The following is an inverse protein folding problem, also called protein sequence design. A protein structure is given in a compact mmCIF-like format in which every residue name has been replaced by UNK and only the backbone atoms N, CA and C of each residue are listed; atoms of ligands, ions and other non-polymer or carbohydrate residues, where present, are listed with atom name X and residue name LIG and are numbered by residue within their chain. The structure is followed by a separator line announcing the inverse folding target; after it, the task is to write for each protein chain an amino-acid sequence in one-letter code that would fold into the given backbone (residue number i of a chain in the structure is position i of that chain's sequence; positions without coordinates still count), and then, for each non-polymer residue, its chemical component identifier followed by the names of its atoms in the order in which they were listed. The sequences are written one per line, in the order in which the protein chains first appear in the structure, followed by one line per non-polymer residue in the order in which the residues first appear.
data_IF_737662566160
#
_entry.id   IF_737662566160
#
_cell.length_a   1.000
_cell.length_b   1.000
_cell.length_c   1.000
_cell.angle_alpha   90.00
_cell.angle_beta   90.00
_cell.angle_gamma   90.00
#
_symmetry.space_group_name_H-M   'P 1'
#
loop_
_entity.id
_entity.type
_entity.pdbx_description
1 polymer ?
#
# COMPACT_ATOMS: atom_id res chain seq x y z
N UNK A 1 -16.53 -6.95 -17.25
CA UNK A 1 -16.64 -5.86 -16.56
C UNK A 1 -15.69 -5.45 -15.34
N UNK A 2 -15.91 -4.22 -14.64
CA UNK A 2 -14.49 -4.04 -13.88
C UNK A 2 -15.03 -4.14 -12.47
N UNK A 3 -14.10 -4.99 -11.48
CA UNK A 3 -14.13 -4.73 -9.86
C UNK A 3 -13.22 -3.85 -9.18
N UNK A 4 -14.02 -4.03 -8.02
CA UNK A 4 -13.08 -3.20 -6.97
C UNK A 4 -12.64 -3.97 -5.61
N UNK A 5 -11.59 -5.18 -5.89
CA UNK A 5 -11.97 -6.04 -5.11
C UNK A 5 -10.51 -5.30 -4.08
N UNK A 6 -10.93 -6.17 -2.61
CA UNK A 6 -9.66 -5.75 -1.31
C UNK A 6 -9.12 -6.60 -1.27
N UNK A 7 -7.66 -6.41 -0.72
CA UNK A 7 -6.79 -7.61 -0.43
C UNK A 7 -6.49 -6.79 0.54
N UNK A 8 -6.10 -7.48 1.77
CA UNK A 8 -5.57 -7.18 3.29
C UNK A 8 -5.59 -8.40 3.81
N UNK A 9 -4.69 -8.06 5.27
CA UNK A 9 -4.42 -9.06 5.98
C UNK A 9 -5.40 -8.56 7.19
N UNK A 10 -5.95 -9.63 7.98
CA UNK A 10 -6.32 -9.36 9.28
C UNK A 10 -6.02 -9.91 10.60
N UNK A 11 -6.40 -10.10 11.83
CA UNK A 11 -6.77 -11.14 12.98
C UNK A 11 -7.54 -11.97 13.19
N UNK A 12 -8.15 -12.81 13.87
CA UNK A 12 -8.99 -13.73 13.60
C UNK A 12 -10.28 -12.95 14.11
N UNK A 13 -10.22 -11.81 14.72
CA UNK A 13 -11.03 -10.85 15.71
C UNK A 13 -11.55 -9.63 14.62
N UNK A 14 -10.35 -9.28 13.59
CA UNK A 14 -11.09 -8.47 12.73
C UNK A 14 -9.76 -7.14 13.10
N UNK A 15 -9.02 -7.33 13.39
CA UNK A 15 -8.14 -6.33 13.49
C UNK A 15 -7.15 -6.40 12.14
N UNK A 16 -6.87 -4.83 11.76
CA UNK A 16 -5.88 -4.72 10.82
C UNK A 16 -4.40 -4.59 11.25
N UNK A 17 -4.58 -3.58 12.41
CA UNK A 17 -3.78 -3.13 13.01
C UNK A 17 -3.51 -3.05 14.35
N UNK A 18 -2.59 -2.85 15.61
CA UNK A 18 -2.96 -2.75 16.89
C UNK A 18 -2.93 -1.60 17.52
N UNK A 19 -3.20 -1.06 18.91
CA UNK A 19 -3.53 0.21 19.22
C UNK A 19 -2.75 1.01 19.06
N UNK A 20 -1.42 0.83 18.74
CA UNK A 20 -0.64 1.63 18.56
C UNK A 20 0.07 2.18 17.08
N UNK A 21 -1.50 1.21 16.10
CA UNK A 21 -0.80 0.83 14.95
C UNK A 21 0.10 0.51 14.17
N UNK A 22 0.59 -0.60 14.77
CA UNK A 22 1.60 -1.10 14.46
C UNK A 22 1.13 -2.46 14.01
N UNK A 23 2.20 -3.13 13.00
CA UNK A 23 2.02 -4.27 12.02
C UNK A 23 2.49 -5.47 12.23
N UNK A 24 3.87 -5.31 13.83
CA UNK A 24 4.47 -6.52 14.28
C UNK A 24 4.19 -7.66 14.51
N UNK A 25 2.87 -7.43 14.88
CA UNK A 25 2.19 -8.93 15.43
C UNK A 25 1.68 -9.86 13.96
N UNK A 26 1.52 -9.05 12.40
CA UNK A 26 1.59 -9.85 11.75
C UNK A 26 2.59 -10.27 11.28
N UNK A 27 3.96 -10.06 10.83
CA UNK A 27 4.86 -10.68 10.85
C UNK A 27 5.46 -11.86 11.92
N UNK A 28 5.61 -11.77 13.08
CA UNK A 28 5.53 -12.75 14.37
C UNK A 28 4.86 -13.89 13.75
N UNK A 29 3.68 -13.49 13.13
CA UNK A 29 2.39 -14.95 12.77
C UNK A 29 3.19 -15.24 11.54
N UNK A 30 3.76 -14.78 10.77
CA UNK A 30 4.14 -15.29 9.41
C UNK A 30 5.42 -16.21 9.16
N UNK A 31 5.84 -16.48 10.69
CA UNK A 31 6.75 -17.41 10.85
C UNK A 31 6.20 -18.88 10.68
N UNK A 32 4.68 -18.69 10.64
CA UNK A 32 4.30 -19.72 10.76
C UNK A 32 3.63 -20.31 9.81
N UNK A 33 4.63 -20.30 8.79
CA UNK A 33 4.53 -21.45 7.46
C UNK A 33 3.50 -21.02 5.70
N UNK A 34 3.38 -19.62 6.00
CA UNK A 34 3.05 -19.12 4.53
C UNK A 34 3.98 -18.25 3.96
N UNK A 35 4.48 -18.98 3.00
CA UNK A 35 5.81 -18.46 2.17
C UNK A 35 5.03 -18.70 0.23
N UNK A 36 4.08 -18.39 0.16
CA UNK A 36 3.32 -17.90 -1.22
C UNK A 36 3.09 -16.15 -0.88
N UNK A 37 3.57 -15.57 -2.00
CA UNK A 37 3.60 -13.88 -2.11
C UNK A 37 2.27 -14.06 -3.03
N UNK A 38 0.97 -14.33 -2.35
CA UNK A 38 -0.49 -14.25 -3.27
C UNK A 38 -1.07 -13.22 -3.17
N UNK A 39 -0.08 -11.77 -2.82
CA UNK A 39 -0.67 -10.37 -3.43
C UNK A 39 0.14 -10.17 -5.20
N UNK A 40 1.48 -10.02 -5.90
CA UNK A 40 1.82 -10.35 -6.96
C UNK A 40 0.89 -11.09 -7.67
N UNK A 41 0.04 -12.45 -7.38
CA UNK A 41 -0.95 -12.56 -8.41
C UNK A 41 -2.20 -11.67 -8.31
N UNK A 42 -2.63 -11.25 -6.93
CA UNK A 42 -3.85 -10.56 -7.14
C UNK A 42 -3.54 -9.19 -7.66
N UNK A 43 -2.45 -8.77 -7.73
CA UNK A 43 -2.33 -7.35 -7.91
C UNK A 43 -1.66 -7.26 -9.41
N UNK A 44 -1.32 -8.60 -10.00
CA UNK A 44 -1.52 -8.77 -11.69
C UNK A 44 -2.68 -8.64 -12.30
N UNK A 45 -2.93 -7.09 -13.15
CA UNK A 45 -4.32 -7.00 -13.44
C UNK A 45 -4.43 -5.62 -13.02
N UNK A 46 -3.96 -5.25 -11.84
CA UNK A 46 -4.93 -4.18 -11.62
C UNK A 46 -4.64 -2.79 -12.10
N UNK A 47 -5.78 -2.13 -12.47
CA UNK A 47 -5.17 -1.16 -13.46
C UNK A 47 -5.59 0.40 -12.66
N UNK A 48 -5.57 0.01 -11.77
CA UNK A 48 -5.40 1.11 -10.40
C UNK A 48 -5.70 0.52 -9.18
N UNK A 49 -4.99 1.68 -7.81
CA UNK A 49 -5.30 1.33 -6.74
C UNK A 49 -6.06 2.28 -5.70
N UNK A 50 -6.52 2.30 -4.39
CA UNK A 50 -6.50 2.93 -3.46
C UNK A 50 -6.10 2.59 -2.60
N UNK A 51 -5.59 3.58 -1.39
CA UNK A 51 -4.99 3.38 -0.31
C UNK A 51 -5.56 4.23 0.91
N UNK A 52 -5.43 4.61 2.26
CA UNK A 52 -5.60 5.66 3.03
C UNK A 52 -4.12 6.54 3.49
N UNK A 53 -4.72 7.61 3.53
CA UNK A 53 -2.94 8.21 4.33
C UNK A 53 -2.27 7.40 5.32
N UNK A 54 -2.85 7.08 6.30
CA UNK A 54 -2.29 6.28 7.10
C UNK A 54 -1.28 5.09 6.73
N UNK A 55 -2.30 4.40 5.85
CA UNK A 55 -1.45 3.12 4.97
C UNK A 55 -0.38 3.71 4.41
N UNK A 56 -0.64 4.96 3.70
CA UNK A 56 0.56 5.19 2.22
C UNK A 56 1.88 5.55 3.75
N UNK A 57 1.69 6.34 4.56
CA UNK A 57 1.90 6.71 5.67
C UNK A 57 3.16 5.73 6.10
N UNK A 58 2.98 4.75 6.44
CA UNK A 58 3.25 3.66 6.68
C UNK A 58 4.07 2.72 6.13
N UNK A 59 3.49 2.34 4.48
CA UNK A 59 4.26 2.13 3.39
C UNK A 59 5.72 2.69 3.19
N UNK A 60 5.60 4.62 3.49
CA UNK A 60 6.58 5.16 3.57
C UNK A 60 7.52 5.17 4.35
N UNK A 61 7.31 5.06 5.49
CA UNK A 61 8.23 4.80 6.25
C UNK A 61 9.07 3.14 6.94
N UNK A 62 8.25 2.15 6.42
CA UNK A 62 8.57 0.71 6.51
C UNK A 62 9.39 0.68 5.40
N UNK A 63 9.64 0.61 4.09
CA UNK A 63 9.89 0.73 2.86
C UNK A 63 10.86 1.41 2.97
N UNK A 64 11.36 2.64 3.74
CA UNK A 64 11.95 3.68 3.71
C UNK A 64 12.09 4.27 2.00
N UNK A 65 11.12 4.42 1.79
CA UNK A 65 10.63 4.97 0.07
C UNK A 65 11.40 6.54 -0.03
N UNK A 66 11.34 7.37 1.43
CA UNK A 66 11.92 8.28 1.25
C UNK A 66 13.25 8.55 0.60
N UNK A 67 14.18 7.30 1.10
CA UNK A 67 15.76 7.50 0.81
C UNK A 67 15.70 6.91 -0.36
N UNK A 68 14.92 5.78 -0.99
CA UNK A 68 14.88 5.03 -1.91
C UNK A 68 13.11 5.10 -2.89
N UNK A 69 13.16 6.22 -3.85
CA UNK A 69 11.93 6.03 -4.01
C UNK A 69 11.62 5.05 -5.23
N UNK A 70 12.29 4.42 -5.57
CA UNK A 70 12.61 3.58 -6.97
C UNK A 70 12.04 2.16 -6.43
N UNK A 71 12.17 1.57 -5.17
CA UNK A 71 11.41 1.09 -4.71
C UNK A 71 9.82 0.40 -4.77
N UNK A 72 9.29 1.54 -4.38
CA UNK A 72 7.66 1.92 -4.94
C UNK A 72 7.43 0.83 -6.55
N UNK A 73 8.16 1.36 -7.53
CA UNK A 73 8.04 0.29 -8.40
C UNK A 73 8.39 -1.05 -8.20
N UNK A 74 9.23 -1.44 -7.32
CA UNK A 74 9.38 -3.04 -6.97
C UNK A 74 8.46 -3.85 -6.64
N UNK A 75 7.24 -2.88 -5.72
CA UNK A 75 6.11 -3.82 -5.34
C UNK A 75 5.00 -3.29 -6.03
N UNK A 76 4.77 -1.67 -6.65
CA UNK A 76 3.66 -1.67 -7.09
C UNK A 76 3.67 -1.68 -8.53
N UNK A 77 4.76 -1.26 -9.41
CA UNK A 77 4.97 -1.27 -10.85
C UNK A 77 4.41 0.26 -11.32
N UNK A 78 3.93 0.59 -12.15
CA UNK A 78 3.34 1.66 -12.87
C UNK A 78 1.83 1.98 -12.73
N UNK A 79 1.44 1.00 -11.52
CA UNK A 79 -0.19 1.27 -10.96
C UNK A 79 -0.24 2.20 -10.85
N UNK A 80 -1.22 3.24 -11.05
CA UNK A 80 -1.77 4.27 -10.55
C UNK A 80 -2.26 4.25 -9.15
N UNK A 81 -2.05 5.17 -8.32
CA UNK A 81 -2.45 5.09 -6.86
C UNK A 81 -2.86 6.24 -6.26
N UNK A 82 -4.27 6.57 -6.09
CA UNK A 82 -5.02 7.10 -5.08
C UNK A 82 -4.76 7.12 -3.57
N UNK A 83 -4.84 8.12 -2.78
CA UNK A 83 -4.52 8.79 -1.38
C UNK A 83 -5.99 9.51 -1.19
N UNK A 84 -6.49 8.42 0.11
CA UNK A 84 -7.45 9.44 0.67
C UNK A 84 -7.51 10.22 2.18
N UNK A 85 -7.47 10.86 2.00
CA UNK A 85 -7.40 11.57 3.27
C UNK A 85 -8.64 12.33 4.22
N UNK A 86 -8.80 12.18 5.60
CA UNK A 86 -9.64 13.40 5.84
C UNK A 86 -8.92 14.29 6.20
N UNK A 87 -9.52 15.91 5.97
CA UNK A 87 -9.02 17.01 6.80
C UNK A 87 -9.45 17.38 8.37
N UNK A 88 -9.24 18.21 9.02
CA UNK A 88 -9.21 18.82 10.53
C UNK A 88 -10.77 18.84 10.50
N UNK A 89 -11.24 19.46 9.61
CA UNK A 89 -12.86 19.68 9.72
C UNK A 89 -13.56 18.01 9.14
N UNK A 90 -13.43 17.22 8.65
CA UNK A 90 -13.88 15.45 8.60
C UNK A 90 -14.27 15.68 6.85
N UNK A 91 -13.38 16.63 6.09
CA UNK A 91 -13.84 16.31 4.67
C UNK A 91 -12.98 15.13 3.91
N UNK A 92 -13.31 14.78 3.57
CA UNK A 92 -12.25 13.41 2.10
C UNK A 92 -11.47 13.86 1.59
N UNK A 93 -10.10 14.50 1.50
CA UNK A 93 -9.38 15.26 0.80
C UNK A 93 -9.15 13.80 -0.16
N UNK A 94 -9.23 13.77 -1.76
CA UNK A 94 -8.16 13.36 -2.77
C UNK A 94 -7.46 13.96 -3.34
N UNK A 95 -5.86 12.70 -2.59
CA UNK A 95 -5.23 13.42 -3.51
C UNK A 95 -4.84 12.57 -4.59
N UNK A 96 -4.65 12.78 -5.72
CA UNK A 96 -3.76 11.55 -6.84
C UNK A 96 -2.67 11.95 -6.68
N UNK A 97 -2.11 10.88 -5.96
CA UNK A 97 -0.22 11.00 -6.53
C UNK A 97 -0.12 9.91 -7.54
N UNK A 98 -0.12 9.98 -8.79
CA UNK A 98 0.44 9.12 -9.31
C UNK A 98 2.48 9.58 -9.56
N UNK A 99 2.71 8.19 -8.74
CA UNK A 99 4.45 7.77 -8.68
C UNK A 99 4.28 7.76 -10.21
N UNK A 100 4.68 8.70 -10.73
CA UNK A 100 5.48 8.66 -12.15
C UNK A 100 6.74 8.50 -12.00
N UNK A 101 7.56 7.82 -11.72
CA UNK A 101 8.80 8.29 -12.49
C UNK A 101 8.94 8.76 -13.67
N UNK A 102 8.88 10.08 -14.23
CA UNK A 102 9.27 10.26 -14.83
C UNK A 102 10.94 9.66 -15.09
N UNK A 103 11.01 8.79 -15.69
CA UNK A 103 12.22 8.27 -16.46
C UNK A 103 13.23 9.80 -17.08
N UNK A 104 13.86 10.26 -15.86
CA UNK A 104 14.70 11.44 -16.67
C UNK A 104 15.41 10.75 -17.84
N UNK A 105 14.74 11.36 -18.99
CA UNK A 105 16.02 11.39 -20.28
C UNK A 105 17.43 11.70 -19.88
N UNK A 106 18.15 11.24 -19.06
CA UNK A 106 19.06 11.40 -18.85
C UNK A 106 20.62 10.76 -19.76
N UNK A 107 21.07 11.31 -21.18
CA UNK A 107 21.18 11.42 -22.02
C UNK A 107 22.22 9.89 -22.18
#
# INVERSE_FOLDING_TARGET
MTRTPLFTALSIDGFIADADNSLEWLFEASSVGRSEDGFRPFFAGAGAMVMGAHTYQWVLQHERLLDDPGEWHGYYGDTPCWFTAVDRDGRFIHLIYQVTTTAAAAN
#
